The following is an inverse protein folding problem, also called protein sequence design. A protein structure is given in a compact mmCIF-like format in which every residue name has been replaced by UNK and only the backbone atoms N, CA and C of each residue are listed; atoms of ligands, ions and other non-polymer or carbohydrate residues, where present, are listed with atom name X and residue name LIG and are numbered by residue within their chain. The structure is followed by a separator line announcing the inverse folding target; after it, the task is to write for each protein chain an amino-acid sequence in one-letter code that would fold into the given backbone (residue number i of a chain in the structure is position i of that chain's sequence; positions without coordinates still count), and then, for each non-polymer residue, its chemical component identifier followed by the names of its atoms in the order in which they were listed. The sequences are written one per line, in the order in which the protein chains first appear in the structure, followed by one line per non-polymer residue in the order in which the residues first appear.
data_IF_177807302893
#
_entry.id   IF_177807302893
#
_cell.length_a   1.000
_cell.length_b   1.000
_cell.length_c   1.000
_cell.angle_alpha   90.00
_cell.angle_beta   90.00
_cell.angle_gamma   90.00
#
_symmetry.space_group_name_H-M   'P 1'
#
loop_
_entity.id
_entity.type
_entity.pdbx_description
1 polymer ?
#
# COMPACT_ATOMS: atom_id res chain seq x y z
N UNK A 1 5.38 -24.46 -18.44
CA UNK A 1 5.12 -24.23 -17.06
C UNK A 1 4.75 -22.89 -16.53
N UNK A 2 4.05 -22.77 -16.00
CA UNK A 2 3.83 -21.50 -15.28
C UNK A 2 4.54 -21.14 -14.59
N UNK A 3 5.16 -19.71 -14.71
CA UNK A 3 6.35 -19.52 -13.63
C UNK A 3 5.44 -19.28 -12.59
N UNK A 4 6.26 -20.06 -11.04
CA UNK A 4 5.99 -19.57 -9.69
C UNK A 4 6.53 -17.49 -9.47
N UNK A 5 5.46 -17.23 -8.75
CA UNK A 5 5.42 -15.78 -8.85
C UNK A 5 5.08 -16.29 -7.35
N UNK A 6 6.40 -15.90 -6.64
CA UNK A 6 6.41 -15.71 -5.02
C UNK A 6 6.52 -14.43 -4.72
N UNK A 7 5.67 -13.98 -3.71
CA UNK A 7 5.61 -12.56 -2.68
C UNK A 7 6.01 -12.46 -1.41
N UNK A 8 6.95 -12.37 -1.18
CA UNK A 8 7.41 -12.06 0.48
C UNK A 8 7.46 -10.85 0.77
N UNK A 9 6.34 -11.56 1.91
CA UNK A 9 5.16 -10.04 2.49
C UNK A 9 5.07 -10.04 4.16
N UNK A 10 4.38 -9.10 5.30
CA UNK A 10 3.89 -9.47 5.98
C UNK A 10 2.64 -8.69 6.13
N UNK A 11 2.32 -9.32 7.61
CA UNK A 11 0.78 -9.77 7.67
C UNK A 11 0.34 -8.10 7.73
N UNK A 12 0.86 -6.96 7.87
CA UNK A 12 0.68 -5.72 8.66
C UNK A 12 0.97 -4.95 7.56
N UNK A 13 1.91 -4.91 6.82
CA UNK A 13 2.69 -4.35 6.01
C UNK A 13 2.04 -3.68 4.49
N UNK A 14 1.12 -2.28 4.73
CA UNK A 14 0.63 -1.35 3.46
C UNK A 14 1.30 -1.39 2.78
N UNK A 15 2.55 -1.33 2.35
CA UNK A 15 2.97 -1.67 0.86
C UNK A 15 2.81 -3.40 0.46
N UNK A 16 3.09 -4.21 1.25
CA UNK A 16 2.78 -5.58 0.87
C UNK A 16 1.37 -5.78 0.22
N UNK A 17 0.44 -5.17 1.03
CA UNK A 17 -1.09 -5.06 1.46
C UNK A 17 -1.60 -4.92 -0.38
N UNK A 18 -1.07 -3.60 -0.57
CA UNK A 18 -1.14 -3.13 -2.31
C UNK A 18 -0.83 -4.28 -3.03
N UNK A 19 0.58 -4.17 -2.85
CA UNK A 19 0.92 -5.65 -3.91
C UNK A 19 -0.05 -6.94 -4.15
N UNK A 20 -0.71 -7.67 -2.64
CA UNK A 20 -1.28 -8.47 -2.84
C UNK A 20 -2.98 -7.83 -3.80
N UNK A 21 -3.14 -6.33 -3.06
CA UNK A 21 -4.53 -6.32 -3.45
C UNK A 21 -4.63 -6.43 -5.24
N UNK A 22 -2.99 -5.60 -5.76
CA UNK A 22 -2.94 -5.53 -7.33
C UNK A 22 -2.90 -6.64 -8.37
N UNK A 23 -2.19 -7.89 -7.09
CA UNK A 23 -2.24 -9.46 -7.82
C UNK A 23 -3.91 -9.60 -7.59
N UNK A 24 -4.39 -9.45 -6.66
CA UNK A 24 -6.25 -10.18 -7.07
C UNK A 24 -6.85 -9.46 -8.07
N UNK A 25 -6.93 -8.02 -7.97
CA UNK A 25 -7.73 -6.78 -8.84
C UNK A 25 -7.59 -7.54 -10.37
N UNK A 26 -5.69 -7.76 -10.31
CA UNK A 26 -5.26 -8.14 -12.04
C UNK A 26 -5.35 -9.90 -12.28
N UNK A 27 -6.00 -10.32 -11.52
CA UNK A 27 -6.39 -11.94 -11.40
C UNK A 27 -4.68 -12.70 -11.72
N UNK A 28 -3.64 -12.14 -11.26
CA UNK A 28 -2.18 -12.93 -11.34
C UNK A 28 -2.67 -13.50 -10.10
N UNK A 29 -2.17 -14.93 -10.19
CA UNK A 29 -1.86 -15.98 -9.55
C UNK A 29 -0.28 -15.85 -8.35
N UNK A 30 -0.74 -15.54 -7.02
CA UNK A 30 0.59 -15.45 -6.53
C UNK A 30 0.65 -16.53 -5.47
N UNK A 31 2.34 -17.07 -5.35
CA UNK A 31 2.30 -17.67 -3.58
C UNK A 31 2.57 -16.50 -2.57
N UNK A 32 1.74 -15.97 -1.63
CA UNK A 32 2.24 -14.92 -0.69
C UNK A 32 3.11 -15.89 0.59
N UNK A 33 4.30 -15.93 0.83
CA UNK A 33 4.77 -16.15 1.78
C UNK A 33 5.08 -15.18 2.67
N UNK A 34 4.23 -14.99 4.34
CA UNK A 34 4.61 -14.22 5.18
C UNK A 34 6.38 -14.49 6.03
N UNK A 35 6.94 -13.48 5.84
CA UNK A 35 8.35 -13.76 7.09
C UNK A 35 8.41 -12.38 7.52
N UNK A 36 9.32 -12.52 8.71
CA UNK A 36 9.90 -11.74 9.46
C UNK A 36 11.01 -11.17 8.72
N UNK A 37 10.95 -10.04 8.42
CA UNK A 37 13.13 -9.90 7.40
C UNK A 37 13.90 -9.18 8.18
N UNK A 38 13.39 -9.17 9.15
CA UNK A 38 14.93 -9.42 10.31
C UNK A 38 15.47 -10.33 11.04
N UNK A 39 14.65 -11.66 10.36
CA UNK A 39 15.02 -12.71 10.82
C UNK A 39 15.57 -13.67 9.81
N UNK A 40 15.04 -13.54 8.64
CA UNK A 40 15.31 -14.07 7.17
C UNK A 40 16.53 -13.79 6.46
N UNK A 41 17.51 -14.19 6.62
CA UNK A 41 18.54 -14.08 6.11
C UNK A 41 18.68 -14.11 4.27
N UNK A 42 17.77 -15.35 4.17
CA UNK A 42 17.83 -15.68 2.71
C UNK A 42 17.26 -14.57 1.82
N UNK A 43 16.63 -13.61 2.55
CA UNK A 43 15.85 -12.31 1.62
C UNK A 43 17.22 -11.67 0.91
N UNK A 44 18.19 -11.41 1.97
CA UNK A 44 19.26 -10.68 1.24
C UNK A 44 19.50 -11.24 -0.25
N UNK A 45 19.53 -12.18 -0.84
CA UNK A 45 19.76 -12.27 -2.35
C UNK A 45 18.79 -12.02 -2.80
N UNK A 46 17.19 -11.42 -2.55
CA UNK A 46 16.95 -11.24 -3.27
C UNK A 46 16.65 -9.39 -2.92
N UNK A 47 16.71 -8.90 -1.85
CA UNK A 47 16.50 -7.55 -1.35
C UNK A 47 17.68 -7.14 -0.55
N UNK A 48 18.34 -6.61 -1.15
CA UNK A 48 19.85 -6.63 0.42
C UNK A 48 18.94 -5.28 1.11
N UNK A 49 17.99 -4.73 1.07
CA UNK A 49 17.18 -3.29 1.87
C UNK A 49 16.76 -4.17 2.87
N UNK A 50 16.43 -5.09 2.63
CA UNK A 50 15.77 -6.44 3.70
C UNK A 50 13.86 -5.85 3.77
N UNK A 51 13.43 -5.37 2.91
CA UNK A 51 12.05 -4.75 2.96
C UNK A 51 11.09 -5.72 2.50
N UNK A 52 9.83 -4.84 3.14
CA UNK A 52 9.09 -6.27 1.70
C UNK A 52 8.38 -4.57 1.76
N UNK A 53 7.15 -5.64 0.49
CA UNK A 53 7.12 -6.54 -0.18
C UNK A 53 8.56 -6.68 -1.21
N UNK A 54 8.66 -7.88 -1.72
CA UNK A 54 9.56 -8.33 -2.51
C UNK A 54 9.36 -9.58 -3.45
N UNK A 55 8.88 -9.09 -4.68
CA UNK A 55 8.55 -10.34 -5.89
C UNK A 55 9.51 -11.03 -6.19
N UNK A 56 9.78 -12.75 -6.34
CA UNK A 56 10.57 -13.27 -6.84
C UNK A 56 9.58 -14.06 -8.00
N UNK A 57 10.43 -14.15 -8.84
CA UNK A 57 9.94 -15.32 -10.49
C UNK A 57 11.09 -15.62 -10.90
N UNK A 58 11.49 -16.84 -10.93
CA UNK A 58 12.48 -17.43 -11.37
C UNK A 58 14.16 -16.74 -10.77
N UNK A 59 14.67 -16.48 -11.40
CA UNK A 59 16.00 -15.80 -11.03
C UNK A 59 16.05 -14.50 -10.97
N UNK A 60 14.46 -13.86 -10.96
CA UNK A 60 14.01 -12.28 -11.01
C UNK A 60 13.95 -11.63 -10.22
N UNK A 61 14.56 -10.23 -8.94
CA UNK A 61 13.79 -10.39 -7.94
C UNK A 61 13.30 -8.89 -8.41
N UNK A 62 12.11 -8.61 -7.84
CA UNK A 62 11.78 -7.18 -8.14
C UNK A 62 11.60 -6.62 -7.05
N UNK A 63 11.58 -5.01 -6.45
CA UNK A 63 12.06 -4.93 -5.43
C UNK A 63 11.27 -3.18 -5.52
N UNK A 64 10.48 -2.52 -4.46
CA UNK A 64 9.65 -1.73 -4.36
C UNK A 64 8.24 -2.06 -4.71
N UNK A 65 7.10 -1.43 -3.63
CA UNK A 65 5.75 -1.97 -4.24
C UNK A 65 5.05 -1.56 -5.95
N UNK A 66 5.72 -0.31 -6.14
CA UNK A 66 5.35 -0.27 -7.57
C UNK A 66 6.12 -0.21 -8.73
N UNK A 67 6.90 -0.77 -8.64
CA UNK A 67 7.87 -1.84 -9.42
C UNK A 67 7.26 -3.03 -9.93
N UNK A 68 6.22 -3.34 -8.18
CA UNK A 68 5.69 -5.28 -8.17
C UNK A 68 4.22 -4.62 -8.90
N UNK A 69 3.81 -3.54 -8.47
CA UNK A 69 2.29 -3.64 -9.37
C UNK A 69 2.63 -3.12 -10.38
N UNK A 70 3.48 -2.55 -11.00
CA UNK A 70 3.38 -2.28 -12.36
C UNK A 70 3.66 -3.40 -13.06
N UNK A 71 4.68 -4.45 -12.80
CA UNK A 71 5.10 -5.87 -13.14
C UNK A 71 3.25 -6.52 -13.49
N UNK A 72 3.35 -6.85 -11.74
CA UNK A 72 1.33 -7.49 -11.84
C UNK A 72 0.92 -7.18 -12.98
N UNK A 73 0.74 -5.80 -13.55
CA UNK A 73 -0.31 -5.10 -14.39
C UNK A 73 0.01 -5.64 -15.84
N UNK A 74 1.15 -5.31 -15.91
CA UNK A 74 2.17 -5.77 -17.51
C UNK A 74 1.72 -7.41 -17.79
N UNK A 75 2.10 -8.51 -16.86
CA UNK A 75 1.80 -9.50 -17.27
C UNK A 75 -0.01 -10.17 -16.97
N UNK A 76 -1.14 -8.97 -16.60
CA UNK A 76 -2.21 -9.32 -16.77
C UNK A 76 -2.69 -9.75 -17.85
N UNK A 77 -3.99 -10.27 -18.19
CA UNK A 77 -4.57 -10.11 -19.00
C UNK A 77 -6.09 -8.98 -19.38
N UNK A 78 -6.35 -8.64 -17.92
CA UNK A 78 -7.32 -7.78 -17.37
C UNK A 78 -6.99 -6.23 -18.04
N UNK A 79 -7.72 -4.91 -17.61
CA UNK A 79 -7.62 -3.93 -18.67
C UNK A 79 -6.72 -3.03 -17.71
N UNK A 80 -5.92 -2.67 -17.30
CA UNK A 80 -4.48 -2.18 -17.02
C UNK A 80 -4.94 -1.20 -16.15
N UNK A 81 -4.37 -0.92 -14.81
CA UNK A 81 -4.46 -0.21 -13.65
C UNK A 81 -3.25 1.18 -13.82
N UNK A 82 -2.80 1.08 -14.98
CA UNK A 82 -2.39 2.32 -15.48
C UNK A 82 -2.82 2.87 -16.80
N UNK A 83 -4.07 3.41 -17.01
CA UNK A 83 -4.35 4.22 -18.49
C UNK A 83 -3.15 5.31 -19.16
N UNK A 84 -2.64 4.99 -20.42
CA UNK A 84 -1.66 6.21 -20.59
C UNK A 84 -2.12 7.46 -20.74
N UNK A 85 -3.65 7.31 -20.65
CA UNK A 85 -3.97 8.72 -20.98
C UNK A 85 -4.14 9.90 -19.52
N UNK A 86 -4.12 9.08 -18.37
CA UNK A 86 -3.98 9.81 -17.03
C UNK A 86 -2.62 9.23 -16.36
N UNK A 87 -1.76 8.41 -17.38
CA UNK A 87 -0.51 7.98 -16.04
C UNK A 87 -0.01 8.80 -15.21
N UNK A 88 0.09 9.65 -15.63
CA UNK A 88 1.10 10.36 -14.56
C UNK A 88 0.33 10.86 -13.19
N UNK A 89 -1.26 11.37 -13.14
CA UNK A 89 -1.54 11.54 -12.47
C UNK A 89 -2.01 10.53 -11.59
N UNK A 90 -2.31 9.52 -12.26
CA UNK A 90 -2.16 8.20 -11.56
C UNK A 90 -0.82 7.97 -10.63
N UNK A 91 0.18 7.61 -11.46
CA UNK A 91 1.10 7.78 -10.59
C UNK A 91 1.67 9.30 -9.18
N UNK A 92 1.03 10.09 -9.86
CA UNK A 92 1.17 11.23 -8.60
C UNK A 92 0.19 10.92 -7.68
N UNK A 93 -0.54 10.47 -7.61
CA UNK A 93 -1.80 9.85 -6.72
C UNK A 93 -1.28 9.10 -5.59
N UNK A 94 -0.68 8.14 -6.90
CA UNK A 94 -0.30 6.22 -6.28
C UNK A 94 1.06 6.90 -4.71
N UNK A 95 2.02 7.67 -5.89
CA UNK A 95 2.99 8.55 -4.49
C UNK A 95 2.75 9.01 -3.82
N UNK A 96 1.13 9.65 -3.58
CA UNK A 96 0.90 10.83 -2.71
C UNK A 96 0.51 9.59 -1.32
N UNK A 97 -0.06 8.51 -1.79
CA UNK A 97 -0.97 7.53 -1.22
C UNK A 97 0.22 6.70 -0.27
N UNK A 98 0.90 6.51 -1.50
CA UNK A 98 2.71 5.86 -0.27
C UNK A 98 3.59 6.77 0.59
N UNK A 99 3.42 8.02 0.19
CA UNK A 99 3.72 9.28 1.27
C UNK A 99 3.32 9.30 3.04
N UNK A 100 1.91 8.74 2.54
CA UNK A 100 1.09 8.69 3.55
C UNK A 100 0.88 7.31 4.19
N UNK A 101 1.34 6.14 3.64
CA UNK A 101 1.45 5.39 4.12
C UNK A 101 2.95 5.07 4.76
N UNK A 102 4.37 5.61 4.72
CA UNK A 102 5.15 5.77 4.83
C UNK A 102 4.73 6.61 6.26
N UNK A 103 4.29 7.44 6.16
CA UNK A 103 3.93 8.39 7.15
C UNK A 103 3.28 8.09 8.89
N UNK A 104 2.74 7.03 8.46
CA UNK A 104 1.51 5.96 9.51
C UNK A 104 2.72 5.10 9.86
N UNK A 105 3.47 4.60 8.88
CA UNK A 105 4.79 3.44 9.17
C UNK A 105 5.67 4.55 10.02
N UNK A 106 6.50 5.49 10.08
CA UNK A 106 7.11 5.98 10.79
C UNK A 106 7.22 6.81 11.83
N UNK A 107 5.48 7.18 11.93
CA UNK A 107 4.84 7.48 13.32
C UNK A 107 4.80 6.17 13.92
N UNK A 108 4.11 5.15 13.85
CA UNK A 108 4.33 3.46 14.48
C UNK A 108 5.52 3.40 14.85
N UNK A 109 6.58 3.35 14.11
CA UNK A 109 7.85 3.15 14.80
C UNK A 109 8.76 3.77 15.99
N UNK A 110 8.27 5.18 15.87
CA UNK A 110 8.51 5.70 16.90
C UNK A 110 7.74 5.57 17.82
N UNK A 111 6.65 5.28 17.76
CA UNK A 111 5.27 5.16 19.05
C UNK A 111 5.96 4.01 19.53
N UNK A 112 6.34 2.79 18.80
CA UNK A 112 6.38 1.62 19.63
C UNK A 112 8.05 1.60 20.82
N UNK A 113 9.06 2.80 20.47
CA UNK A 113 10.14 2.60 21.06
C UNK A 113 10.19 2.92 22.48
N UNK A 114 11.30 2.74 23.36
CA UNK A 114 11.42 3.27 24.59
C UNK A 114 10.61 4.64 25.05
N UNK A 115 10.06 5.24 26.11
CA UNK A 115 9.52 6.01 26.40
C UNK A 115 10.84 7.31 26.10
N UNK A 116 12.32 6.81 27.01
CA UNK A 116 13.36 7.88 27.08
C UNK A 116 14.21 7.78 25.33
N UNK A 117 13.46 7.42 24.41
CA UNK A 117 14.58 7.20 23.30
C UNK A 117 13.09 8.14 21.80
N UNK A 118 11.58 8.23 22.25
CA UNK A 118 10.77 8.39 21.99
C UNK A 118 10.93 9.97 21.65
N UNK A 119 10.93 10.68 20.29
CA UNK A 119 10.68 12.16 19.80
C UNK A 119 9.05 12.21 19.35
N UNK A 120 8.69 12.97 20.68
CA UNK A 120 7.12 13.76 20.38
C UNK A 120 7.58 14.50 19.32
N UNK A 121 8.46 15.59 19.21
CA UNK A 121 8.12 16.11 18.06
C UNK A 121 8.28 15.64 16.42
N UNK A 122 8.80 14.22 16.51
CA UNK A 122 8.75 13.46 15.57
C UNK A 122 7.52 13.01 15.17
N UNK A 123 6.83 12.52 15.91
CA UNK A 123 5.10 12.21 16.23
C UNK A 123 4.63 12.95 15.66
N UNK A 124 4.19 14.16 16.28
CA UNK A 124 3.76 15.56 15.66
C UNK A 124 4.06 15.80 14.25
N UNK A 125 5.19 15.52 14.07
CA UNK A 125 5.55 15.71 12.59
C UNK A 125 4.87 14.90 11.69
N UNK A 126 4.63 13.58 11.65
CA UNK A 126 3.92 12.79 10.93
C UNK A 126 2.62 13.07 11.28
N UNK A 127 2.05 13.21 12.20
CA UNK A 127 0.48 13.61 12.78
C UNK A 127 0.33 14.77 11.70
N UNK A 128 0.84 15.58 11.52
CA UNK A 128 0.43 17.25 10.76
C UNK A 128 0.36 16.60 9.43
N UNK A 129 1.43 15.76 9.11
CA UNK A 129 2.06 14.98 7.41
C UNK A 129 0.35 14.31 7.28
N UNK A 130 0.13 13.10 7.88
CA UNK A 130 -0.91 12.59 7.78
C UNK A 130 -2.15 13.76 7.72
N UNK A 131 -3.05 13.99 8.42
CA UNK A 131 -4.13 14.81 8.47
C UNK A 131 -3.84 15.37 6.97
N UNK A 132 -2.92 16.68 6.90
CA UNK A 132 -2.45 17.20 5.23
C UNK A 132 -2.66 16.61 4.27
N UNK A 133 -2.19 15.12 4.31
CA UNK A 133 -1.77 14.60 2.98
C UNK A 133 -3.60 13.98 2.88
N UNK A 134 -4.52 13.54 3.56
CA UNK A 134 -5.78 12.99 3.92
C UNK A 134 -6.36 14.18 3.83
N UNK A 135 -6.26 15.68 3.49
CA UNK A 135 -7.02 16.23 3.47
C UNK A 135 -7.32 16.84 1.71
N UNK A 136 -5.68 16.56 1.45
CA UNK A 136 -5.39 17.06 -0.43
C UNK A 136 -5.91 15.72 -0.91
N UNK A 137 -6.04 14.67 -0.63
CA UNK A 137 -6.46 13.51 -0.97
C UNK A 137 -8.17 13.67 -1.65
N UNK A 138 -8.75 14.15 -0.48
CA UNK A 138 -9.89 14.66 -0.45
C UNK A 138 -10.68 15.95 -1.25
N UNK A 139 -9.39 17.25 -1.44
CA UNK A 139 -9.31 17.83 -2.13
C UNK A 139 -9.51 17.88 -3.46
N UNK A 140 -8.77 16.81 -3.87
CA UNK A 140 -7.77 16.01 -5.21
C UNK A 140 -8.90 14.86 -5.86
N UNK A 141 -10.34 15.08 -5.32
CA UNK A 141 -11.62 13.53 -5.27
C UNK A 141 -11.70 13.45 -6.51
N UNK A 142 -12.21 14.78 -7.52
CA UNK A 142 -12.39 14.49 -9.31
C UNK A 142 -11.19 14.01 -10.36
N UNK A 143 -9.90 13.12 -9.31
CA UNK A 143 -9.20 13.17 -10.35
C UNK A 143 -8.68 11.38 -10.19
N UNK A 144 -9.55 11.13 -9.18
CA UNK A 144 -8.89 9.18 -8.76
C UNK A 144 -10.76 8.34 -8.83
N UNK A 145 -11.73 9.64 -8.79
CA UNK A 145 -13.42 8.79 -8.95
C UNK A 145 -14.13 8.80 -10.44
N UNK A 146 -12.79 7.62 -10.89
CA UNK A 146 -13.07 6.87 -12.01
C UNK A 146 -14.13 5.77 -11.86
N UNK A 147 -14.83 5.42 -13.24
CA UNK A 147 -16.23 4.08 -13.11
C UNK A 147 -15.01 2.79 -13.45
N UNK A 148 -14.02 3.14 -13.44
CA UNK A 148 -12.80 1.80 -13.87
C UNK A 148 -11.89 2.06 -13.02
N UNK A 149 -11.12 0.59 -12.46
CA UNK A 149 -9.88 0.48 -11.69
C UNK A 149 -8.50 1.16 -11.97
N UNK A 150 -7.86 1.93 -10.66
CA UNK A 150 -6.50 2.50 -11.19
C UNK A 150 -5.86 2.14 -9.98
N UNK A 151 -4.52 2.20 -10.40
CA UNK A 151 -3.80 1.84 -8.96
C UNK A 151 -3.84 3.10 -8.13
N UNK A 152 -4.25 4.47 -8.24
CA UNK A 152 -4.16 5.64 -7.42
C UNK A 152 -5.40 4.77 -6.44
N UNK A 153 -6.51 4.66 -6.94
CA UNK A 153 -7.39 3.88 -5.81
C UNK A 153 -6.73 2.81 -5.44
N UNK A 154 -6.30 1.83 -5.30
CA UNK A 154 -5.72 0.66 -4.56
C UNK A 154 -4.80 1.42 -3.47
N UNK A 155 -3.76 1.95 -3.92
CA UNK A 155 -3.13 3.08 -2.75
C UNK A 155 -3.98 3.81 -2.04
N UNK A 156 -4.55 4.83 -2.33
CA UNK A 156 -5.35 5.10 -1.32
C UNK A 156 -6.38 4.43 -0.43
N UNK A 157 -6.83 3.39 -1.02
CA UNK A 157 -7.31 2.69 -0.15
C UNK A 157 -6.75 1.80 0.92
N UNK A 158 -5.72 1.03 0.33
CA UNK A 158 -4.55 0.72 1.50
C UNK A 158 -4.09 1.65 2.49
N UNK A 159 -3.75 3.00 2.07
CA UNK A 159 -3.48 4.19 2.95
C UNK A 159 -4.64 4.42 3.65
N UNK A 160 -5.33 4.99 3.24
CA UNK A 160 -6.48 4.86 4.12
C UNK A 160 -6.99 4.44 5.69
N UNK A 161 -7.25 2.65 5.33
CA UNK A 161 -6.92 1.54 6.19
C UNK A 161 -6.05 1.18 6.58
N UNK A 162 -4.68 1.76 6.38
CA UNK A 162 -3.81 1.17 7.11
C UNK A 162 -3.35 2.57 8.48
N UNK A 163 -4.20 3.83 8.07
CA UNK A 163 -4.42 4.78 9.30
C UNK A 163 -5.63 4.43 10.22
N UNK A 164 -6.59 3.67 9.88
CA UNK A 164 -7.28 3.42 10.55
C UNK A 164 -7.23 2.18 11.49
N UNK A 165 -6.41 1.01 10.65
CA UNK A 165 -5.51 0.33 11.47
C UNK A 165 -4.42 0.73 13.07
N UNK A 166 -3.38 1.37 12.48
CA UNK A 166 -2.93 1.94 13.24
C UNK A 166 -3.19 2.68 14.57
N UNK A 167 -3.69 3.96 14.28
CA UNK A 167 -3.91 5.03 15.38
C UNK A 167 -5.59 5.35 14.79
N UNK A 168 -6.90 4.42 14.65
CA UNK A 168 -8.07 4.81 14.24
C UNK A 168 -8.02 6.63 14.05
N UNK A 169 -7.99 7.01 13.24
CA UNK A 169 -7.78 8.62 12.94
C UNK A 169 -9.18 8.83 12.45
N UNK A 170 -9.77 9.87 12.89
CA UNK A 170 -10.96 10.36 12.63
C UNK A 170 -11.39 11.36 11.54
N UNK A 171 -10.11 10.75 10.51
CA UNK A 171 -10.31 11.65 9.30
C UNK A 171 -11.34 11.12 8.59
N UNK A 172 -12.59 10.54 8.81
CA UNK A 172 -13.78 10.03 7.94
C UNK A 172 -14.93 10.86 8.25
N UNK A 173 -14.63 11.85 9.43
CA UNK A 173 -15.72 13.29 10.05
C UNK A 173 -15.69 14.18 9.09
N UNK A 174 -14.58 14.13 8.73
CA UNK A 174 -13.68 15.81 8.16
C UNK A 174 -13.73 15.78 6.87
N UNK A 175 -13.92 14.38 5.97
CA UNK A 175 -13.15 14.19 4.54
C UNK A 175 -14.57 13.51 3.57
N UNK A 176 -15.86 13.87 3.76
CA UNK A 176 -17.09 13.24 3.44
C UNK A 176 -16.76 12.28 2.37
N UNK A 177 -16.05 13.43 1.08
CA UNK A 177 -16.09 12.57 0.11
C UNK A 177 -15.42 11.31 -0.51
N UNK A 178 -14.38 11.10 0.24
CA UNK A 178 -13.44 10.41 0.53
C UNK A 178 -14.22 9.37 1.50
N UNK A 179 -14.55 9.23 2.19
CA UNK A 179 -15.43 8.73 3.30
C UNK A 179 -16.53 7.78 3.06
N UNK A 180 -17.29 8.30 1.81
CA UNK A 180 -18.02 7.80 1.19
C UNK A 180 -17.82 7.29 -0.23
N UNK A 181 -16.51 7.38 -0.42
CA UNK A 181 -16.02 6.31 -1.28
C UNK A 181 -15.03 5.43 -1.15
N UNK A 182 -14.30 5.80 0.57
CA UNK A 182 -13.66 4.48 0.89
C UNK A 182 -14.52 3.53 1.12
N UNK A 183 -15.60 3.41 2.10
CA UNK A 183 -16.25 2.63 2.66
C UNK A 183 -17.34 1.95 1.52
N UNK A 184 -17.64 2.33 0.06
CA UNK A 184 -17.75 1.44 -1.07
C UNK A 184 -16.85 0.98 -1.68
N UNK A 185 -15.21 1.23 -1.57
CA UNK A 185 -14.01 0.43 -2.38
C UNK A 185 -13.24 -0.70 -0.83
N UNK A 186 -13.93 -0.52 0.16
CA UNK A 186 -12.89 -1.64 0.84
C UNK A 186 -13.98 -2.95 0.89
N UNK A 187 -15.09 -2.69 0.78
CA UNK A 187 -16.22 -3.45 0.18
C UNK A 187 -16.12 -4.87 -0.90
N UNK A 188 -14.78 -4.05 -1.90
CA UNK A 188 -14.96 -5.47 -2.80
C UNK A 188 -14.14 -5.97 -2.56
N UNK A 189 -13.82 -7.15 -3.12
CA UNK A 189 -13.41 -8.58 -2.64
C UNK A 189 -11.68 -8.94 -2.43
N UNK A 190 -11.17 -8.13 -3.39
CA UNK A 190 -9.75 -7.99 -2.97
C UNK A 190 -9.23 -6.90 -1.47
N UNK A 191 -9.87 -6.05 -1.47
CA UNK A 191 -9.96 -5.48 -0.14
C UNK A 191 -10.43 -6.08 1.20
N UNK A 192 -11.45 -7.32 1.13
CA UNK A 192 -12.01 -7.52 2.24
C UNK A 192 -10.74 -9.19 2.59
N UNK A 193 -9.97 -10.10 1.63
CA UNK A 193 -9.32 -11.05 2.05
C UNK A 193 -7.90 -10.58 1.80
N UNK A 194 -7.80 -9.09 2.10
CA UNK A 194 -6.58 -8.96 2.39
C UNK A 194 -6.47 -7.93 3.77
N UNK A 195 -7.00 -7.52 4.48
CA UNK A 195 -6.96 -6.88 5.87
C UNK A 195 -5.78 -7.30 6.65
N UNK A 196 -5.39 -6.03 7.10
CA UNK A 196 -3.99 -6.24 7.69
C UNK A 196 -4.54 -6.95 9.24
N UNK A 197 -3.48 -7.83 9.84
CA UNK A 197 -3.71 -8.11 10.87
C UNK A 197 -2.74 -8.21 11.55
N UNK A 198 -2.56 -7.80 13.31
CA UNK A 198 -1.56 -8.16 14.21
C UNK A 198 -1.30 -9.78 14.57
N UNK A 199 -0.02 -10.08 14.55
CA UNK A 199 0.31 -11.65 14.29
C UNK A 199 1.24 -11.82 15.94
#
# INVERSE_FOLDING_TARGET
MQDQIILYNGPNSPFGRKTKVTALAQEVNIEEKIINVYEADFIDKHNPLRKIPTLVINQLSITDSDNICLYLDSISKNDTLFPKKNYWEIMNLTSIANGLMESVLERRMETIRSENEKSKSFINKQEIRIERTIKWIENSWNNYNNDYLTMDQIAIACALDYTIFRFNYRWKSENRKLNEWFEKFIKKNFMKTTKPYEK
#
